data_IF_517250413230
#
_entry.id   IF_517250413230
#
_cell.length_a   1.000
_cell.length_b   1.000
_cell.length_c   1.000
_cell.angle_alpha   90.00
_cell.angle_beta   90.00
_cell.angle_gamma   90.00
#
_symmetry.space_group_name_H-M   'P 1'
#
loop_
_entity.id
_entity.type
_entity.pdbx_description
1 polymer ?
#
# COMPACT_ATOMS: atom_id res chain seq x y z
N UNK A 1 -13.95 15.41 -0.44
CA UNK A 1 -12.72 14.73 0.86
C UNK A 1 -12.10 14.24 -0.52
N UNK A 2 -10.62 14.18 0.11
CA UNK A 2 -9.72 13.86 -0.63
C UNK A 2 -9.31 13.02 0.10
N UNK A 3 -10.28 11.59 0.33
CA UNK A 3 -9.41 10.08 1.07
C UNK A 3 -9.15 9.05 0.02
N UNK A 4 -8.09 8.76 0.62
CA UNK A 4 -7.10 7.80 -0.58
C UNK A 4 -6.78 6.41 0.48
N UNK A 5 -6.97 5.36 -0.12
CA UNK A 5 -6.35 4.16 0.55
C UNK A 5 -4.94 3.72 -0.03
N UNK A 6 -4.17 3.83 0.66
CA UNK A 6 -2.51 3.33 0.24
C UNK A 6 -2.59 1.48 0.26
N UNK A 7 -1.53 0.92 -0.65
CA UNK A 7 -1.71 -0.45 -0.89
C UNK A 7 -0.13 -0.49 -1.34
N UNK A 8 0.50 -1.57 -0.69
CA UNK A 8 2.12 -1.77 -0.71
C UNK A 8 1.23 -3.50 -1.13
N UNK A 9 1.34 -3.64 -2.24
CA UNK A 9 1.11 -4.86 -2.83
C UNK A 9 2.34 -6.35 -3.00
N UNK A 10 2.34 -7.00 -2.01
CA UNK A 10 3.14 -8.41 -1.72
C UNK A 10 2.53 -9.30 -2.15
N UNK A 11 3.66 -10.47 -2.51
CA UNK A 11 3.12 -11.88 -2.47
C UNK A 11 2.40 -12.69 -1.33
N UNK A 12 2.97 -12.15 -0.37
CA UNK A 12 2.60 -12.70 0.83
C UNK A 12 1.64 -12.20 1.36
N UNK A 13 1.75 -11.16 1.86
CA UNK A 13 0.92 -9.43 2.65
C UNK A 13 0.95 -8.31 1.55
N UNK A 14 -0.46 -7.54 2.08
CA UNK A 14 -0.32 -6.30 1.71
C UNK A 14 -0.58 -5.29 2.69
N UNK A 15 0.30 -4.85 2.54
CA UNK A 15 0.05 -3.15 3.81
C UNK A 15 -0.99 -2.06 3.13
N UNK A 16 -1.78 -1.73 4.08
CA UNK A 16 -2.65 -0.68 3.66
C UNK A 16 -2.40 0.39 4.66
N UNK A 17 -2.33 1.58 4.23
CA UNK A 17 -2.69 2.44 4.41
C UNK A 17 -3.95 3.19 4.39
N UNK A 18 -4.07 4.47 5.16
CA UNK A 18 -5.63 5.35 4.98
C UNK A 18 -4.86 6.96 5.09
N UNK A 19 -5.93 7.92 4.90
CA UNK A 19 -5.12 9.15 5.07
C UNK A 19 -6.39 9.79 5.86
N UNK A 20 -5.94 11.13 6.41
CA UNK A 20 -7.38 12.11 7.25
C UNK A 20 -8.36 12.57 5.79
N UNK A 21 -9.55 13.04 6.40
CA UNK A 21 -10.20 13.73 5.30
C UNK A 21 -9.58 14.85 4.46
N UNK A 22 -8.86 15.45 4.92
CA UNK A 22 -8.10 16.83 3.93
C UNK A 22 -6.98 16.03 3.41
N UNK A 23 -6.66 14.92 3.07
CA UNK A 23 -6.01 14.12 2.33
C UNK A 23 -4.23 14.84 2.57
N UNK A 24 -3.85 14.96 4.03
CA UNK A 24 -2.85 16.05 4.72
C UNK A 24 -1.60 14.29 5.11
N UNK A 25 -2.28 13.81 5.60
CA UNK A 25 -1.22 12.72 6.70
C UNK A 25 -1.70 11.26 6.62
N UNK A 26 -0.90 10.71 6.09
CA UNK A 26 -0.86 9.11 5.94
C UNK A 26 -0.97 8.46 7.12
N UNK A 27 -1.57 7.29 7.34
CA UNK A 27 -1.29 6.46 8.82
C UNK A 27 -1.61 4.83 7.86
N UNK A 28 -1.06 3.80 9.04
CA UNK A 28 -0.46 2.45 8.73
C UNK A 28 -2.09 2.27 9.17
N UNK A 29 -2.65 1.18 8.52
CA UNK A 29 -3.90 1.22 9.16
C UNK A 29 -4.06 -0.81 9.51
N UNK A 30 -3.35 -1.32 8.34
CA UNK A 30 -3.48 -3.09 8.77
C UNK A 30 -2.38 -3.75 7.73
N UNK A 31 -2.12 -4.94 8.04
CA UNK A 31 -2.00 -6.04 7.00
C UNK A 31 -2.85 -6.88 6.50
N UNK A 32 -3.00 -7.32 5.64
CA UNK A 32 -3.73 -8.41 4.94
C UNK A 32 -2.68 -9.92 4.37
N UNK A 33 -3.15 -10.59 4.98
CA UNK A 33 -2.42 -12.66 5.28
C UNK A 33 -2.97 -12.96 3.70
N UNK A 34 -2.21 -12.55 2.91
CA UNK A 34 -3.07 -13.45 1.52
C UNK A 34 -3.45 -15.23 1.75
N UNK A 35 -2.94 -15.71 2.50
CA UNK A 35 -3.01 -17.15 2.84
C UNK A 35 -4.22 -17.09 3.72
N UNK A 36 -4.59 -15.85 4.54
CA UNK A 36 -5.90 -16.22 5.40
C UNK A 36 -7.08 -15.75 4.89
N UNK A 37 -6.95 -14.18 4.35
CA UNK A 37 -8.09 -13.45 3.77
C UNK A 37 -7.83 -13.37 2.34
N UNK A 38 -8.97 -13.36 1.81
CA UNK A 38 -9.09 -12.97 0.40
C UNK A 38 -8.87 -11.35 0.30
N UNK A 39 -7.52 -10.71 -0.39
CA UNK A 39 -7.66 -9.33 -0.26
C UNK A 39 -8.37 -8.55 -0.88
N UNK A 40 -8.89 -8.73 -1.85
CA UNK A 40 -9.70 -7.83 -2.60
C UNK A 40 -10.94 -7.67 -1.72
N UNK A 41 -11.72 -8.79 -1.26
CA UNK A 41 -12.90 -8.96 -0.44
C UNK A 41 -12.77 -7.62 0.36
N UNK A 42 -11.14 -7.95 1.53
CA UNK A 42 -11.06 -7.02 2.13
C UNK A 42 -10.98 -5.67 1.88
N UNK A 43 -10.17 -5.25 1.28
CA UNK A 43 -10.02 -3.90 0.46
C UNK A 43 -11.24 -3.87 0.06
N UNK A 44 -12.23 -4.34 -0.98
CA UNK A 44 -13.69 -3.45 -0.54
C UNK A 44 -13.98 -2.99 0.53
N UNK A 45 -14.40 -3.96 1.61
CA UNK A 45 -14.62 -3.51 2.53
C UNK A 45 -14.21 -2.49 3.61
N UNK A 46 -12.45 -2.33 3.35
CA UNK A 46 -11.74 -1.05 3.99
C UNK A 46 -12.31 0.10 3.14
N UNK A 47 -12.33 0.12 1.67
CA UNK A 47 -13.06 1.27 0.91
C UNK A 47 -14.53 1.85 1.84
N UNK A 48 -15.58 0.81 1.84
CA UNK A 48 -16.72 1.08 2.01
C UNK A 48 -16.47 1.57 3.61
N UNK A 49 -15.45 1.13 4.42
CA UNK A 49 -15.66 1.72 5.73
C UNK A 49 -15.15 3.32 5.96
N UNK A 50 -14.15 3.22 4.85
CA UNK A 50 -13.03 4.78 4.88
C UNK A 50 -13.79 5.86 3.52
N UNK A 51 -14.93 5.40 3.40
CA UNK A 51 -16.06 6.01 2.44
C UNK A 51 -14.76 6.84 1.26
N UNK A 52 -14.42 5.82 0.40
CA UNK A 52 -13.69 6.15 -0.76
C UNK A 52 -13.56 4.96 -1.35
N UNK A 53 -13.18 5.67 -3.09
CA UNK A 53 -12.93 4.71 -4.05
C UNK A 53 -11.70 4.96 -4.62
N UNK A 54 -10.64 6.00 -3.94
CA UNK A 54 -9.68 6.34 -4.60
C UNK A 54 -8.03 5.13 -3.78
N UNK A 55 -7.88 4.55 -4.88
CA UNK A 55 -6.34 3.66 -4.05
C UNK A 55 -5.08 4.12 -4.68
N UNK A 56 -4.21 3.93 -4.00
CA UNK A 56 -2.84 5.00 -4.39
C UNK A 56 -2.35 3.40 -4.02
N UNK A 57 -1.18 2.86 -5.62
CA UNK A 57 -1.10 1.49 -4.96
C UNK A 57 0.79 1.75 -5.24
N UNK A 58 1.77 1.43 -4.37
CA UNK A 58 3.28 1.21 -5.04
C UNK A 58 3.11 0.68 -6.09
N UNK A 59 4.26 1.18 -6.96
CA UNK A 59 4.89 -0.20 -8.64
C UNK A 59 6.20 -0.32 -8.07
N UNK A 60 6.65 -1.34 -7.88
CA UNK A 60 7.98 -1.57 -7.30
C UNK A 60 8.71 -1.28 -9.07
N UNK A 61 9.85 -0.59 -9.16
CA UNK A 61 10.81 -0.48 -10.44
C UNK A 61 12.31 -0.68 -9.85
N UNK A 62 12.65 -1.78 -10.39
CA UNK A 62 14.54 -1.34 -10.36
C UNK A 62 14.62 -0.38 -10.56
N UNK A 63 16.12 -0.04 -9.43
CA UNK A 63 16.98 1.30 -9.74
C UNK A 63 17.23 1.90 -10.81
N UNK A 64 17.12 1.01 -12.24
CA UNK A 64 17.51 2.16 -13.45
C UNK A 64 16.05 2.62 -13.88
N UNK A 65 15.16 2.08 -13.37
CA UNK A 65 13.72 2.62 -13.52
C UNK A 65 12.44 1.66 -14.47
N UNK A 66 13.27 0.24 -14.81
CA UNK A 66 12.61 -0.22 -15.78
C UNK A 66 11.38 -1.05 -15.08
N UNK A 67 10.52 -2.04 -15.64
CA UNK A 67 9.46 -2.79 -14.97
C UNK A 67 10.40 -4.21 -14.58
N UNK A 68 9.92 -4.89 -13.68
CA UNK A 68 10.54 -6.11 -13.30
C UNK A 68 9.20 -7.01 -12.93
N UNK A 69 9.31 -8.80 -12.65
CA UNK A 69 8.72 -9.06 -12.03
C UNK A 69 7.48 -9.04 -11.17
N UNK A 70 7.70 -8.49 -10.31
CA UNK A 70 7.01 -7.95 -9.04
C UNK A 70 6.15 -6.56 -9.52
N UNK A 71 6.86 -5.83 -10.31
CA UNK A 71 5.46 -5.16 -11.03
C UNK A 71 4.93 -5.43 -11.72
N UNK A 72 5.23 -6.71 -12.74
CA UNK A 72 3.97 -7.14 -13.73
C UNK A 72 2.82 -7.68 -12.54
N UNK A 73 3.37 -8.67 -11.30
CA UNK A 73 2.05 -8.74 -10.25
C UNK A 73 1.19 -7.90 -10.03
N UNK A 74 2.02 -7.09 -9.34
CA UNK A 74 1.28 -5.65 -8.86
C UNK A 74 0.03 -5.32 -9.89
N UNK A 75 0.90 -5.33 -11.23
CA UNK A 75 -0.26 -4.64 -12.15
C UNK A 75 -1.60 -5.83 -12.72
N UNK A 76 -1.14 -6.77 -12.38
CA UNK A 76 -2.02 -8.16 -12.48
C UNK A 76 -2.91 -8.24 -11.07
N UNK A 77 -2.72 -7.63 -10.25
CA UNK A 77 -3.16 -7.43 -9.21
C UNK A 77 -4.31 -6.38 -8.97
N UNK A 78 -3.80 -4.88 -9.47
CA UNK A 78 -4.50 -4.03 -9.55
C UNK A 78 -5.69 -4.33 -11.15
N UNK A 79 -5.45 -4.92 -11.93
CA UNK A 79 -6.33 -5.65 -12.81
C UNK A 79 -7.55 -6.40 -12.15
N UNK A 80 -7.28 -7.13 -11.58
CA UNK A 80 -8.35 -8.44 -10.49
C UNK A 80 -8.85 -7.38 -10.17
N UNK A 81 -8.71 -6.61 -9.02
CA UNK A 81 -9.24 -5.36 -7.91
C UNK A 81 -10.53 -4.60 -9.05
N UNK A 82 -9.93 -4.08 -9.62
CA UNK A 82 -10.60 -3.60 -10.86
C UNK A 82 -12.26 -4.48 -11.56
N UNK A 83 -11.81 -5.46 -11.69
CA UNK A 83 -12.72 -5.92 -12.74
C UNK A 83 -13.56 -6.77 -10.99
N UNK A 84 -13.13 -6.86 -9.98
CA UNK A 84 -14.22 -7.24 -8.25
C UNK A 84 -14.69 -6.03 -8.21
N UNK A 85 -14.41 -5.14 -7.63
CA UNK A 85 -14.68 -3.80 -7.24
C UNK A 85 -15.07 -2.46 -8.09
N UNK A 86 -16.28 -2.28 -8.45
CA UNK A 86 -16.76 -1.17 -8.73
C UNK A 86 -16.55 0.48 -8.60
N UNK A 87 -15.88 0.88 -9.94
CA UNK A 87 -15.73 2.17 -9.92
C UNK A 87 -15.05 2.52 -8.98
N UNK A 88 -13.43 1.96 -8.63
CA UNK A 88 -12.48 2.23 -8.45
C UNK A 88 -11.38 3.23 -9.32
N UNK A 89 -10.57 4.39 -8.44
CA UNK A 89 -9.41 4.66 -9.84
C UNK A 89 -8.50 4.49 -8.65
N UNK A 90 -7.41 3.73 -9.48
CA UNK A 90 -6.11 3.65 -8.76
C UNK A 90 -4.95 4.39 -9.43
N UNK A 91 -4.27 4.71 -8.35
CA UNK A 91 -3.17 5.47 -8.61
C UNK A 91 -2.13 5.13 -8.56
N UNK A 92 -0.99 5.06 -9.41
CA UNK A 92 0.52 4.27 -9.14
C UNK A 92 1.71 5.13 -8.86
N UNK A 93 2.28 5.06 -7.69
CA UNK A 93 3.84 6.05 -7.01
C UNK A 93 4.93 4.75 -7.55
N UNK A 94 6.00 5.27 -7.90
CA UNK A 94 7.23 4.37 -7.86
C UNK A 94 7.85 4.83 -6.55
N UNK A 95 7.72 3.30 -5.94
CA UNK A 95 8.05 3.11 -4.68
C UNK A 95 9.26 2.16 -4.27
N UNK A 96 10.40 2.76 -5.60
CA UNK A 96 11.76 2.78 -5.46
C UNK A 96 12.01 3.16 -4.15
N UNK A 97 13.34 2.41 -3.22
CA UNK A 97 13.59 2.50 -2.11
C UNK A 97 12.69 3.03 -0.52
N UNK A 98 11.09 2.27 -0.98
CA UNK A 98 10.26 2.79 0.01
C UNK A 98 10.24 1.53 1.12
N UNK A 99 10.96 0.53 0.86
CA UNK A 99 11.15 -0.43 1.99
C UNK A 99 12.12 -0.55 2.68
N UNK A 100 13.14 0.31 2.04
CA UNK A 100 14.65 0.44 2.96
C UNK A 100 14.13 2.00 3.84
N UNK A 101 13.63 2.51 3.29
CA UNK A 101 12.87 3.69 4.26
C UNK A 101 12.31 3.76 4.93
N UNK A 102 11.55 2.08 5.16
CA UNK A 102 10.22 1.93 6.37
C UNK A 102 11.56 0.80 7.27
N UNK A 103 12.46 0.19 6.59
CA UNK A 103 13.44 -0.52 7.15
C UNK A 103 14.55 0.13 8.27
N UNK A 104 14.29 0.98 7.81
CA UNK A 104 15.57 2.60 8.40
C UNK A 104 14.96 2.83 9.47
N UNK A 105 13.48 2.91 9.17
CA UNK A 105 12.53 3.83 10.51
C UNK A 105 12.65 3.10 11.41
N UNK A 106 12.39 1.54 11.07
CA UNK A 106 12.16 0.41 12.23
C UNK A 106 13.70 -0.02 12.89
N UNK A 107 14.59 0.00 12.39
CA UNK A 107 15.89 -0.26 12.95
C UNK A 107 15.99 0.65 13.90
N UNK A 108 15.47 1.33 14.77
CA UNK A 108 14.93 2.32 16.23
C UNK A 108 14.38 1.44 17.26
N UNK A 109 12.92 0.81 16.59
CA UNK A 109 12.06 0.31 17.03
C UNK A 109 12.07 -1.04 17.49
N UNK A 110 13.29 -2.23 17.21
CA UNK A 110 12.33 -3.12 17.22
C UNK A 110 13.44 -4.21 18.47
N UNK A 111 12.96 -4.30 18.89
CA UNK A 111 12.88 -6.29 19.76
C UNK A 111 11.96 -7.24 19.23
N UNK A 112 11.25 -7.09 18.41
CA UNK A 112 10.09 -7.62 18.01
C UNK A 112 10.64 -8.42 17.27
N UNK A 113 10.20 -10.08 16.77
CA UNK A 113 10.37 -11.12 16.24
C UNK A 113 10.06 -10.88 14.47
N UNK A 114 11.26 -11.53 13.68
CA UNK A 114 11.24 -11.23 12.20
C UNK A 114 9.40 -11.05 11.58
N UNK A 115 8.92 -11.82 12.21
CA UNK A 115 7.39 -12.14 11.43
C UNK A 115 6.60 -11.01 11.79
N UNK A 116 6.45 -10.03 13.10
CA UNK A 116 5.94 -9.22 13.67
C UNK A 116 6.53 -7.64 12.73
N UNK A 117 8.09 -8.33 12.85
CA UNK A 117 8.78 -6.67 11.79
C UNK A 117 8.27 -6.55 10.78
N UNK A 118 7.93 -8.16 10.08
CA UNK A 118 7.98 -7.65 8.21
C UNK A 118 6.81 -7.16 8.73
N UNK A 119 5.46 -7.73 8.97
CA UNK A 119 4.23 -6.67 9.20
C UNK A 119 4.28 -5.41 9.22
N UNK A 120 4.68 -4.91 10.00
CA UNK A 120 5.00 -3.59 10.64
C UNK A 120 5.73 -2.66 9.41
N UNK A 121 6.98 -2.83 8.80
CA UNK A 121 7.42 -2.63 7.44
C UNK A 121 6.59 -2.62 6.21
N UNK A 122 5.68 -3.49 6.03
CA UNK A 122 4.49 -3.75 5.06
C UNK A 122 3.55 -2.60 5.39
N UNK A 123 2.84 -2.10 6.99
CA UNK A 123 2.04 -1.02 7.05
C UNK A 123 3.02 0.35 6.83
N UNK A 124 4.24 -0.09 7.14
CA UNK A 124 4.94 1.97 7.54
C UNK A 124 5.03 1.80 5.96
N UNK A 125 5.62 0.98 4.84
CA UNK A 125 6.12 0.80 3.66
C UNK A 125 4.34 1.47 2.76
N UNK A 126 3.69 0.49 3.15
CA UNK A 126 1.85 1.13 2.74
C UNK A 126 1.73 2.58 2.66
N UNK A 127 2.12 3.10 4.02
CA UNK A 127 2.29 4.73 4.55
C UNK A 127 2.63 6.00 3.87
N UNK A 128 4.39 5.30 3.60
CA UNK A 128 5.10 5.74 3.18
C UNK A 128 4.86 6.25 1.72
N UNK A 129 4.32 5.51 0.71
CA UNK A 129 3.66 5.63 -0.53
C UNK A 129 2.82 6.14 -0.60
N UNK A 130 1.40 5.90 0.15
CA UNK A 130 0.69 7.08 0.28
C UNK A 130 0.94 8.75 0.54
N UNK A 131 1.91 8.54 1.30
CA UNK A 131 2.66 9.79 1.46
C UNK A 131 2.91 10.42 0.54
N UNK A 132 4.14 9.87 -0.04
CA UNK A 132 4.66 10.63 -1.62
C UNK A 132 3.34 10.88 -2.28
N UNK A 133 2.45 10.35 -2.53
CA UNK A 133 1.00 10.96 -3.46
C UNK A 133 0.68 11.92 -2.97
N UNK A 134 0.39 12.28 -1.46
CA UNK A 134 -0.25 12.75 -0.77
C UNK A 134 0.25 14.64 -1.05
N UNK A 135 2.00 14.27 -1.37
CA UNK A 135 2.60 15.42 -0.85
C UNK A 135 3.27 16.06 -2.74
N UNK A 136 2.63 15.06 -3.43
CA UNK A 136 2.29 15.62 -4.77
C UNK A 136 1.25 16.75 -5.10
N UNK A 137 0.00 16.34 -4.31
CA UNK A 137 -1.34 17.11 -4.25
C UNK A 137 -1.11 18.75 -3.17
N UNK A 138 -0.09 18.94 -3.00
CA UNK A 138 0.16 20.47 -2.13
C UNK A 138 0.63 21.12 -3.03
#
# INVERSE_FOLDING_TARGET
MKKFIGLDVGDVRIGVAKCDPLGILATALEVIDRNVTDPIERIKEILSDEGTRKIVVGMPKSLDGTKNIQAEKVEKFISEMKKKIERIEVITVDERYTTTEAEHYLKNYSKKNGKERRKVVDMVAASIILQKYLDTLK
#
